data_IF_658028631538
#
_entry.id   IF_658028631538
#
_cell.length_a   1.000
_cell.length_b   1.000
_cell.length_c   1.000
_cell.angle_alpha   90.00
_cell.angle_beta   90.00
_cell.angle_gamma   90.00
#
_symmetry.space_group_name_H-M   'P 1'
#
loop_
_entity.id
_entity.type
_entity.pdbx_description
1 polymer ?
#
# COMPACT_ATOMS: atom_id res chain seq x y z
N UNK A 1 -39.93 23.24 -10.13
CA UNK A 1 -38.88 22.92 -10.24
C UNK A 1 -38.24 21.53 -9.88
N UNK A 2 -37.78 21.00 -11.07
CA UNK A 2 -36.84 19.77 -10.34
C UNK A 2 -35.48 20.20 -10.59
N UNK A 3 -34.92 20.24 -9.23
CA UNK A 3 -33.44 19.89 -8.77
C UNK A 3 -33.62 18.66 -8.19
N UNK A 4 -33.00 17.80 -9.36
CA UNK A 4 -32.07 16.71 -8.53
C UNK A 4 -32.05 16.43 -7.52
N UNK A 5 -32.68 15.53 -7.08
CA UNK A 5 -32.14 14.29 -5.49
C UNK A 5 -30.57 14.41 -5.84
N UNK A 6 -29.54 15.06 -5.38
CA UNK A 6 -28.47 14.08 -5.35
C UNK A 6 -28.60 13.50 -4.84
N UNK A 7 -27.44 12.12 -5.65
CA UNK A 7 -27.63 11.11 -5.46
C UNK A 7 -26.88 11.27 -3.16
N UNK A 8 -27.58 10.41 -3.00
CA UNK A 8 -26.83 10.56 -1.25
C UNK A 8 -25.57 9.43 -1.28
N UNK A 9 -24.24 10.11 -0.93
CA UNK A 9 -23.34 9.25 -1.26
C UNK A 9 -23.27 8.35 0.44
N UNK A 10 -22.69 7.67 0.72
CA UNK A 10 -22.62 6.56 2.19
C UNK A 10 -22.24 7.76 2.61
N UNK A 11 -22.27 7.78 4.02
CA UNK A 11 -21.97 8.88 4.92
C UNK A 11 -20.74 8.69 5.37
N UNK A 12 -19.72 8.11 5.31
CA UNK A 12 -18.16 7.85 5.25
C UNK A 12 -17.71 8.70 3.91
N UNK A 13 -18.05 8.18 2.85
CA UNK A 13 -17.46 8.89 1.27
C UNK A 13 -17.74 10.61 1.71
N UNK A 14 -18.53 10.98 2.17
CA UNK A 14 -18.91 12.69 2.63
C UNK A 14 -18.41 12.80 3.29
N UNK A 15 -17.91 12.17 4.39
CA UNK A 15 -16.88 12.65 5.26
C UNK A 15 -15.30 13.05 4.81
N UNK A 16 -15.22 11.69 4.35
CA UNK A 16 -13.36 11.65 3.51
C UNK A 16 -13.45 12.83 2.73
N UNK A 17 -14.30 12.94 2.02
CA UNK A 17 -14.29 14.33 1.32
C UNK A 17 -14.07 15.12 1.71
N UNK A 18 -14.85 15.78 2.74
CA UNK A 18 -15.19 16.88 3.13
C UNK A 18 -14.04 17.15 4.57
N UNK A 19 -13.03 16.31 4.69
CA UNK A 19 -12.28 16.49 5.74
C UNK A 19 -10.74 16.51 5.14
N UNK A 20 -10.77 15.72 4.20
CA UNK A 20 -9.13 15.13 2.98
C UNK A 20 -9.03 15.90 1.59
N UNK A 21 -10.40 15.87 1.31
CA UNK A 21 -10.37 16.03 -0.47
C UNK A 21 -10.83 17.51 -0.90
N UNK A 22 -11.73 18.34 -0.02
CA UNK A 22 -12.25 19.69 0.06
C UNK A 22 -11.27 20.47 -0.10
N UNK A 23 -10.05 20.78 0.78
CA UNK A 23 -9.10 21.59 0.77
C UNK A 23 -7.63 21.15 0.19
N UNK A 24 -7.69 22.15 -0.37
CA UNK A 24 -6.21 21.70 -1.74
C UNK A 24 -4.76 21.67 -0.57
N UNK A 25 -4.55 22.08 0.95
CA UNK A 25 -3.87 21.76 1.75
C UNK A 25 -3.61 20.86 2.18
N UNK A 26 -5.06 20.39 2.56
CA UNK A 26 -5.25 18.75 3.51
C UNK A 26 -5.14 17.84 2.41
N UNK A 27 -5.73 17.81 1.14
CA UNK A 27 -5.40 17.23 -0.13
C UNK A 27 -3.87 16.54 -0.14
N UNK A 28 -3.13 17.90 -0.40
CA UNK A 28 -1.57 17.44 -0.42
C UNK A 28 -0.85 16.79 0.85
N UNK A 29 -1.45 17.49 1.92
CA UNK A 29 -1.05 16.64 3.02
C UNK A 29 -1.05 15.03 2.92
N UNK A 30 -2.84 14.83 3.27
CA UNK A 30 -2.80 13.39 3.25
C UNK A 30 -2.52 12.46 1.75
N UNK A 31 -1.77 13.23 0.29
CA UNK A 31 -1.26 12.97 -0.51
C UNK A 31 0.00 12.72 -0.19
N UNK A 32 0.68 13.63 0.44
CA UNK A 32 2.16 13.16 0.60
C UNK A 32 2.64 12.08 2.11
N UNK A 33 1.90 12.29 2.64
CA UNK A 33 1.85 11.21 4.01
C UNK A 33 0.95 9.67 3.06
N UNK A 34 -0.23 10.06 2.57
CA UNK A 34 -0.42 8.78 2.05
C UNK A 34 1.06 7.87 0.99
N UNK A 35 1.83 8.53 0.55
CA UNK A 35 2.99 8.32 -0.72
C UNK A 35 4.00 7.65 0.24
N UNK A 36 4.30 8.62 1.73
CA UNK A 36 5.35 7.87 2.20
C UNK A 36 4.69 6.61 2.56
N UNK A 37 3.45 5.96 3.37
CA UNK A 37 2.80 4.70 3.73
C UNK A 37 2.76 3.74 2.96
N UNK A 38 2.61 4.08 1.65
CA UNK A 38 2.09 3.56 0.85
C UNK A 38 3.52 2.74 0.01
N UNK A 39 4.53 3.68 -0.41
CA UNK A 39 6.38 3.11 -0.48
C UNK A 39 6.27 2.27 0.31
N UNK A 40 6.71 2.28 2.02
CA UNK A 40 6.57 1.53 2.69
C UNK A 40 5.87 -0.03 2.53
N UNK A 41 4.99 0.42 2.33
CA UNK A 41 4.17 -0.89 2.10
C UNK A 41 3.52 -1.86 1.41
N UNK A 42 4.07 -1.14 -0.08
CA UNK A 42 3.96 -1.42 -1.38
C UNK A 42 5.97 -2.51 -1.61
N UNK A 43 6.83 -2.02 -1.17
CA UNK A 43 7.93 -3.13 -1.09
C UNK A 43 8.13 -3.88 0.01
N UNK A 44 7.67 -3.86 1.10
CA UNK A 44 7.41 -4.92 1.74
C UNK A 44 6.56 -5.85 1.48
N UNK A 45 5.58 -5.53 0.59
CA UNK A 45 4.62 -6.30 0.16
C UNK A 45 5.23 -7.34 -1.32
N UNK A 46 5.50 -6.53 -1.90
CA UNK A 46 6.80 -6.59 -2.73
C UNK A 46 6.99 -7.76 -2.98
N UNK A 47 8.60 -7.41 -1.81
CA UNK A 47 9.41 -8.29 -1.82
C UNK A 47 9.01 -9.77 -1.16
N UNK A 48 8.00 -10.01 -0.10
CA UNK A 48 7.32 -11.03 0.59
C UNK A 48 6.65 -11.45 -1.05
N UNK A 49 5.94 -11.15 -1.85
CA UNK A 49 5.23 -11.51 -2.69
C UNK A 49 6.76 -12.21 -3.91
N UNK A 50 7.76 -11.77 -3.94
CA UNK A 50 8.87 -11.97 -4.76
C UNK A 50 9.64 -13.12 -3.72
N UNK A 51 10.05 -13.35 -2.97
CA UNK A 51 10.78 -14.34 -2.05
C UNK A 51 9.41 -15.52 -2.14
N UNK A 52 8.25 -15.05 -2.08
CA UNK A 52 7.11 -16.81 -2.05
C UNK A 52 7.55 -17.57 -3.66
N UNK A 53 7.58 -16.40 -4.72
CA UNK A 53 7.52 -16.90 -5.85
C UNK A 53 8.56 -17.39 -6.15
N UNK A 54 10.20 -16.80 -5.69
CA UNK A 54 10.98 -17.02 -6.10
C UNK A 54 12.10 -18.28 -4.62
N UNK A 55 11.16 -18.96 -4.08
CA UNK A 55 11.56 -19.57 -2.71
C UNK A 55 12.68 -20.68 -3.63
N UNK A 56 13.86 -20.78 -3.05
CA UNK A 56 14.69 -21.57 -3.32
C UNK A 56 15.55 -21.46 -4.23
N UNK A 57 15.38 -20.46 -4.85
CA UNK A 57 15.83 -20.04 -6.17
C UNK A 57 16.50 -18.51 -5.89
N UNK A 58 16.76 -18.01 -4.65
CA UNK A 58 17.19 -17.25 -4.15
C UNK A 58 18.21 -16.97 -3.48
N UNK A 59 19.37 -15.91 -3.99
CA UNK A 59 20.50 -16.55 -2.95
C UNK A 59 20.87 -16.91 -1.58
N UNK A 60 19.87 -16.00 -1.12
CA UNK A 60 19.75 -16.34 0.40
C UNK A 60 19.13 -17.48 1.04
N UNK A 61 18.49 -18.19 0.29
CA UNK A 61 18.04 -19.43 0.30
C UNK A 61 18.88 -20.93 0.06
N UNK A 62 19.74 -20.17 -1.18
CA UNK A 62 20.84 -21.06 -1.51
C UNK A 62 21.98 -21.15 0.01
N UNK A 63 22.48 -20.01 -0.11
CA UNK A 63 23.12 -19.75 1.69
C UNK A 63 22.64 -20.82 2.55
N UNK A 64 21.21 -20.19 3.06
CA UNK A 64 20.82 -21.28 4.15
C UNK A 64 20.83 -22.54 3.89
N UNK A 65 20.92 -22.91 2.72
CA UNK A 65 20.75 -24.39 2.17
C UNK A 65 22.33 -25.12 2.65
N UNK A 66 23.07 -24.30 2.06
CA UNK A 66 24.44 -24.35 2.28
C UNK A 66 25.40 -24.79 3.69
N UNK A 67 24.66 -23.99 4.17
CA UNK A 67 24.89 -23.47 5.59
C UNK A 67 25.01 -24.62 6.42
N UNK A 68 23.76 -25.25 6.01
CA UNK A 68 22.61 -26.48 6.86
C UNK A 68 22.98 -27.88 6.42
N UNK A 69 23.83 -27.49 5.00
CA UNK A 69 24.75 -29.43 4.85
C UNK A 69 25.69 -29.20 5.04
N UNK A 70 26.47 -27.94 5.72
CA UNK A 70 28.21 -27.85 6.57
C UNK A 70 28.94 -27.67 4.89
N UNK A 71 28.46 -26.89 3.91
CA UNK A 71 29.45 -27.16 3.32
C UNK A 71 30.22 -25.61 2.52
N UNK A 72 29.63 -24.72 3.73
CA UNK A 72 30.33 -23.50 3.65
C UNK A 72 30.26 -23.01 5.30
#
# INVERSE_FOLDING_TARGET
MSSVQAAKAKPYVEKIYRYIFQRSATFVLAGVIGAFYMERTVDVICDNIFDKVNEGKQFHDLVKKLESEGKI
#
